data_IF_812586394491
#
_entry.id   IF_812586394491
#
_cell.length_a   1.000
_cell.length_b   1.000
_cell.length_c   1.000
_cell.angle_alpha   90.00
_cell.angle_beta   90.00
_cell.angle_gamma   90.00
#
_symmetry.space_group_name_H-M   'P 1'
#
loop_
_entity.id
_entity.type
_entity.pdbx_description
1 polymer ?
#
# COMPACT_ATOMS: atom_id res chain seq x y z
N UNK A 1 2.05 5.58 -14.43
CA UNK A 1 0.95 5.34 -14.94
C UNK A 1 -0.33 6.67 -14.82
N UNK A 2 -1.12 6.34 -15.52
CA UNK A 2 -2.62 7.56 -15.90
C UNK A 2 -3.12 7.59 -14.36
N UNK A 3 -3.76 8.54 -14.13
CA UNK A 3 -4.46 8.37 -12.59
C UNK A 3 -5.31 7.07 -12.35
N UNK A 4 -6.26 7.19 -13.97
CA UNK A 4 -7.24 5.79 -13.93
C UNK A 4 -6.77 4.35 -13.80
N UNK A 5 -5.34 4.02 -13.94
CA UNK A 5 -4.65 2.99 -13.81
C UNK A 5 -3.83 3.23 -12.12
N UNK A 6 -4.27 3.63 -11.73
CA UNK A 6 -3.61 3.52 -10.26
C UNK A 6 -4.41 2.75 -9.34
N UNK A 7 -3.82 1.61 -8.83
CA UNK A 7 -4.85 1.12 -7.82
C UNK A 7 -5.02 1.61 -6.08
N UNK A 8 -6.72 1.23 -5.77
CA UNK A 8 -6.68 2.67 -4.67
C UNK A 8 -5.59 2.36 -3.62
N UNK A 9 -5.49 1.22 -3.59
CA UNK A 9 -3.90 1.07 -2.24
C UNK A 9 -3.00 1.96 -2.49
N UNK A 10 -2.31 1.85 -4.27
CA UNK A 10 -0.87 3.08 -4.37
C UNK A 10 -1.61 4.19 -3.59
N UNK A 11 -3.08 4.78 -4.39
CA UNK A 11 -3.71 6.21 -4.28
C UNK A 11 -3.83 6.59 -2.28
N UNK A 12 -4.34 5.21 -1.50
CA UNK A 12 -4.34 5.42 0.04
C UNK A 12 -3.01 5.90 0.21
N UNK A 13 -1.50 4.99 -0.07
CA UNK A 13 -0.65 5.36 0.56
C UNK A 13 -0.03 6.28 0.15
N UNK A 14 0.01 6.78 -0.73
CA UNK A 14 0.62 8.11 -1.58
C UNK A 14 0.63 9.37 -1.19
N UNK A 15 -1.23 9.17 -1.32
CA UNK A 15 -2.20 10.56 -1.20
C UNK A 15 -2.66 10.80 0.09
N UNK A 16 -3.18 9.51 0.63
CA UNK A 16 -3.61 9.55 2.17
C UNK A 16 -2.80 9.45 2.97
N UNK A 17 -2.17 8.50 3.22
CA UNK A 17 -1.33 8.17 4.52
C UNK A 17 0.55 9.10 4.21
N UNK A 18 0.62 9.69 2.51
CA UNK A 18 1.53 9.94 2.82
C UNK A 18 2.96 9.08 3.41
N UNK A 19 3.09 8.23 2.98
CA UNK A 19 3.97 7.03 3.26
C UNK A 19 4.68 6.41 2.22
N UNK A 20 6.31 6.56 2.33
CA UNK A 20 6.79 5.56 1.59
C UNK A 20 6.53 3.56 1.71
N UNK A 21 6.83 2.99 0.68
CA UNK A 21 6.81 2.04 0.66
C UNK A 21 7.90 1.20 1.69
N UNK A 22 8.92 1.53 2.10
CA UNK A 22 9.51 1.40 2.90
C UNK A 22 8.98 1.46 4.96
N UNK A 23 8.39 3.08 4.57
CA UNK A 23 7.72 3.20 5.79
C UNK A 23 6.37 2.39 6.27
N UNK A 24 5.78 2.22 5.00
CA UNK A 24 4.85 0.51 5.36
C UNK A 24 5.53 -0.52 5.43
N UNK A 25 6.51 -0.78 5.05
CA UNK A 25 7.01 -2.05 4.74
C UNK A 25 7.40 -2.38 6.80
N UNK A 26 7.91 -0.99 7.14
CA UNK A 26 8.59 -1.54 8.49
C UNK A 26 7.04 -1.54 9.51
N UNK A 27 5.91 -0.33 9.41
CA UNK A 27 5.17 0.00 9.91
C UNK A 27 4.50 -1.51 10.27
N UNK A 28 4.08 -2.32 9.41
CA UNK A 28 3.61 -3.42 8.85
C UNK A 28 4.01 -4.66 9.02
N UNK A 29 5.95 -4.57 9.22
CA UNK A 29 6.38 -6.01 9.75
C UNK A 29 6.58 -6.74 8.14
N UNK A 30 6.25 -6.54 7.11
CA UNK A 30 6.30 -7.05 5.59
C UNK A 30 7.64 -6.27 5.02
N UNK A 31 7.61 -7.14 4.48
CA UNK A 31 8.59 -6.91 2.52
C UNK A 31 8.58 -5.34 2.04
N UNK A 32 8.91 -4.85 1.57
CA UNK A 32 8.75 -3.79 0.21
C UNK A 32 8.08 -4.72 -0.89
N UNK A 33 8.23 -5.63 -1.45
CA UNK A 33 7.37 -6.38 -2.13
C UNK A 33 6.52 -6.57 -1.76
N UNK A 34 5.85 -6.99 -0.24
CA UNK A 34 4.53 -7.45 -0.38
C UNK A 34 4.04 -5.97 -0.64
N UNK A 35 4.34 -4.41 -0.07
CA UNK A 35 3.67 -3.16 -0.50
C UNK A 35 3.78 -3.20 -1.74
N UNK A 36 4.53 -3.37 -2.15
CA UNK A 36 5.00 -3.57 -3.86
C UNK A 36 3.39 -3.92 -4.52
N UNK A 37 3.31 -5.39 -4.19
CA UNK A 37 2.18 -6.35 -4.54
C UNK A 37 0.97 -5.39 -4.24
N UNK A 38 0.54 -4.53 -3.15
CA UNK A 38 -0.51 -4.02 -2.47
C UNK A 38 -1.06 -2.41 -3.34
N UNK A 39 0.33 -1.95 -3.94
CA UNK A 39 -0.21 -0.90 -5.12
C UNK A 39 -0.21 -1.24 -5.96
N UNK A 40 0.09 -2.79 -6.68
CA UNK A 40 -0.27 -3.07 -8.07
C UNK A 40 -1.68 -4.31 -7.95
N UNK A 41 -2.36 -3.66 -6.73
CA UNK A 41 -3.91 -4.12 -6.19
C UNK A 41 -4.21 -5.09 -6.16
N UNK A 42 -3.30 -6.08 -5.66
CA UNK A 42 -3.30 -7.19 -4.93
C UNK A 42 -3.83 -7.11 -3.47
N UNK A 43 -4.79 -7.67 -2.75
CA UNK A 43 -5.48 -7.42 -1.69
C UNK A 43 -4.63 -7.62 -0.43
N UNK A 44 -4.93 -6.24 -0.17
CA UNK A 44 -4.40 -6.10 1.66
C UNK A 44 -4.88 -7.24 2.39
N UNK A 45 -4.64 -7.54 3.73
CA UNK A 45 -4.99 -8.26 4.72
C UNK A 45 -6.26 -7.85 5.19
N UNK A 46 -7.14 -8.23 5.57
CA UNK A 46 -8.02 -7.62 6.59
C UNK A 46 -7.53 -7.01 7.36
N UNK A 47 -7.93 -5.52 7.48
CA UNK A 47 -7.36 -4.73 8.89
C UNK A 47 -8.14 -5.80 9.74
N UNK A 48 -7.60 -6.02 11.03
CA UNK A 48 -7.94 -6.45 11.72
C UNK A 48 -8.25 -4.95 13.57
N UNK A 49 -9.70 -4.43 13.33
CA UNK A 49 -9.50 -3.27 14.07
C UNK A 49 -9.85 -3.64 15.26
N UNK A 50 -8.82 -3.60 15.98
CA UNK A 50 -9.04 -3.48 17.72
C UNK A 50 -9.63 -2.25 18.50
#
# INVERSE_FOLDING_TARGET
MKYREMSKNYIFRELECQMTKEEVAELCFKSVRTVTGWDEGKPMPPVVVN
#
